data_IF_576949471689
#
_entry.id   IF_576949471689
#
_cell.length_a   1.000
_cell.length_b   1.000
_cell.length_c   1.000
_cell.angle_alpha   90.00
_cell.angle_beta   90.00
_cell.angle_gamma   90.00
#
_symmetry.space_group_name_H-M   'P 1'
#
loop_
_entity.id
_entity.type
_entity.pdbx_description
1 polymer ?
#
# COMPACT_ATOMS: atom_id res chain seq x y z
N UNK A 1 23.30 39.74 12.77
CA UNK A 1 23.02 39.75 11.77
C UNK A 1 21.35 38.34 11.68
N UNK A 2 20.10 38.89 11.88
CA UNK A 2 19.25 37.77 12.45
C UNK A 2 18.15 38.19 11.05
N UNK A 3 18.59 37.17 10.26
CA UNK A 3 18.18 37.24 8.94
C UNK A 3 16.75 36.11 9.38
N UNK A 4 15.73 36.56 8.89
CA UNK A 4 14.33 36.18 9.42
C UNK A 4 13.75 34.47 8.75
N UNK A 5 13.38 33.56 9.17
CA UNK A 5 12.81 32.92 8.68
C UNK A 5 11.32 33.31 8.51
N UNK A 6 10.81 33.57 7.41
CA UNK A 6 9.76 34.51 7.28
C UNK A 6 9.13 32.62 6.68
N UNK A 7 8.32 31.69 7.10
CA UNK A 7 7.42 30.95 6.01
C UNK A 7 6.76 32.04 5.63
N UNK A 8 6.77 31.50 4.12
CA UNK A 8 6.00 32.10 3.26
C UNK A 8 4.75 31.97 2.97
N UNK A 9 3.70 32.96 3.63
CA UNK A 9 2.14 32.92 3.57
C UNK A 9 1.67 32.38 2.23
N UNK A 10 1.43 31.23 1.93
CA UNK A 10 0.78 31.38 0.34
C UNK A 10 0.15 32.71 -0.11
N UNK A 11 0.09 32.91 -1.61
CA UNK A 11 -0.05 33.97 -1.98
C UNK A 11 -2.01 34.00 -2.08
N UNK A 12 -2.93 34.67 -1.99
CA UNK A 12 -4.69 34.18 -2.69
C UNK A 12 -4.91 33.33 -3.33
N UNK A 13 -4.33 33.61 -4.65
CA UNK A 13 -4.14 33.05 -5.79
C UNK A 13 -3.69 31.42 -5.56
N UNK A 14 -2.86 30.83 -5.06
CA UNK A 14 -2.38 29.63 -4.93
C UNK A 14 -3.64 29.04 -3.53
N UNK A 15 -3.77 29.47 -2.67
CA UNK A 15 -5.18 29.55 -1.79
C UNK A 15 -6.23 28.96 -2.65
N UNK A 16 -6.70 30.01 -3.45
CA UNK A 16 -7.83 29.67 -4.44
C UNK A 16 -7.65 28.37 -4.87
N UNK A 17 -6.69 28.36 -5.78
CA UNK A 17 -6.78 27.24 -6.74
C UNK A 17 -6.51 25.93 -6.03
N UNK A 18 -5.80 25.90 -4.48
CA UNK A 18 -5.59 24.94 -3.91
C UNK A 18 -7.17 24.20 -3.67
N UNK A 19 -8.02 25.04 -3.07
CA UNK A 19 -9.02 24.95 -2.95
C UNK A 19 -10.21 24.12 -4.33
N UNK A 20 -9.58 24.21 -5.07
CA UNK A 20 -10.39 24.35 -6.39
C UNK A 20 -10.35 23.10 -6.83
N UNK A 21 -8.36 22.83 -6.33
CA UNK A 21 -7.84 21.33 -6.33
C UNK A 21 -8.57 20.31 -5.63
N UNK A 22 -8.85 21.10 -4.77
CA UNK A 22 -9.16 20.06 -3.38
C UNK A 22 -10.99 19.31 -3.48
N UNK A 23 -11.55 20.61 -4.28
CA UNK A 23 -12.67 20.00 -4.56
C UNK A 23 -13.15 19.16 -5.89
N UNK A 24 -11.97 19.41 -6.96
CA UNK A 24 -12.48 18.73 -8.15
C UNK A 24 -11.62 16.97 -7.63
N UNK A 25 -10.58 16.74 -6.55
CA UNK A 25 -9.76 15.51 -6.53
C UNK A 25 -11.43 15.07 -5.44
N UNK A 26 -11.82 15.74 -4.38
CA UNK A 26 -13.10 15.23 -3.66
C UNK A 26 -14.39 14.64 -4.73
N UNK A 27 -14.58 15.35 -5.59
CA UNK A 27 -15.51 15.02 -6.69
C UNK A 27 -15.37 13.61 -7.46
N UNK A 28 -14.08 13.63 -7.61
CA UNK A 28 -13.56 12.18 -8.49
C UNK A 28 -13.44 11.19 -6.90
N UNK A 29 -13.63 11.17 -6.14
CA UNK A 29 -13.72 10.29 -5.28
C UNK A 29 -14.97 9.84 -4.83
N UNK A 30 -15.96 10.64 -4.96
CA UNK A 30 -17.20 10.41 -4.94
C UNK A 30 -17.77 9.90 -6.01
N UNK A 31 -17.10 10.09 -7.11
CA UNK A 31 -17.84 8.98 -8.47
C UNK A 31 -17.45 7.84 -8.34
N UNK A 32 -15.91 7.61 -7.56
CA UNK A 32 -15.18 6.55 -7.74
C UNK A 32 -15.56 5.20 -6.43
N UNK A 33 -16.23 5.73 -5.29
CA UNK A 33 -17.54 5.51 -4.41
C UNK A 33 -18.77 5.12 -5.62
N UNK A 34 -19.08 5.66 -5.97
CA UNK A 34 -20.48 5.52 -6.69
C UNK A 34 -20.22 4.54 -7.98
N UNK A 35 -18.54 3.88 -8.43
CA UNK A 35 -18.50 2.93 -9.55
C UNK A 35 -18.41 1.61 -8.49
N UNK A 36 -18.01 1.77 -7.07
CA UNK A 36 -17.87 0.52 -5.78
C UNK A 36 -18.67 0.54 -5.24
N UNK A 37 -19.93 1.10 -5.34
CA UNK A 37 -21.09 0.46 -4.72
C UNK A 37 -22.39 0.03 -6.20
N UNK A 38 -22.51 1.11 -7.59
CA UNK A 38 -23.49 0.38 -7.98
C UNK A 38 -22.75 -0.92 -9.13
N UNK A 39 -21.35 -1.22 -8.97
CA UNK A 39 -20.67 -2.67 -9.53
C UNK A 39 -20.66 -3.73 -8.55
N UNK A 40 -21.63 -3.33 -7.18
CA UNK A 40 -21.69 -4.55 -6.24
C UNK A 40 -22.62 -5.40 -6.83
N UNK A 41 -22.11 -7.12 -6.93
CA UNK A 41 -23.05 -8.14 -7.59
C UNK A 41 -23.86 -8.39 -6.13
N UNK A 42 -24.35 -8.55 -5.33
CA UNK A 42 -25.59 -8.58 -4.48
C UNK A 42 -26.03 -9.71 -4.67
N UNK A 43 -25.36 -10.77 -4.05
CA UNK A 43 -26.44 -12.66 -4.36
C UNK A 43 -26.46 -12.50 -2.47
N UNK A 44 -27.06 -14.46 -2.63
CA UNK A 44 -27.31 -14.80 -1.04
C UNK A 44 -26.15 -14.84 0.00
N UNK A 45 -25.10 -14.69 -0.83
CA UNK A 45 -23.53 -15.00 -0.19
C UNK A 45 -23.41 -13.40 0.79
N UNK A 46 -23.74 -12.37 -0.07
CA UNK A 46 -22.88 -11.01 0.29
C UNK A 46 -22.78 -10.18 -0.93
N UNK A 47 -22.25 -9.13 -0.91
CA UNK A 47 -22.09 -8.27 -2.22
C UNK A 47 -20.59 -8.92 -2.48
N UNK A 48 -19.91 -9.00 -3.78
CA UNK A 48 -18.76 -8.96 -4.35
C UNK A 48 -18.99 -8.45 -5.86
N UNK A 49 -17.52 -8.38 -6.07
CA UNK A 49 -17.23 -7.56 -7.29
C UNK A 49 -16.04 -7.90 -8.26
N UNK A 50 -16.42 -7.80 -9.72
CA UNK A 50 -16.12 -8.25 -11.06
C UNK A 50 -14.45 -7.97 -10.89
N UNK A 51 -14.01 -9.08 -10.76
CA UNK A 51 -12.43 -9.23 -10.65
C UNK A 51 -11.86 -9.92 -11.95
N UNK A 52 -11.11 -8.91 -12.72
CA UNK A 52 -10.27 -9.44 -13.97
C UNK A 52 -9.56 -10.73 -13.75
N UNK A 53 -9.40 -11.81 -14.60
CA UNK A 53 -8.86 -12.95 -14.83
C UNK A 53 -7.53 -12.40 -15.88
N UNK A 54 -6.21 -12.90 -15.85
CA UNK A 54 -5.00 -12.08 -16.35
C UNK A 54 -4.87 -14.04 -17.33
N UNK A 55 -4.03 -13.36 -18.61
CA UNK A 55 -3.72 -14.61 -19.42
C UNK A 55 -2.37 -14.53 -18.73
N UNK A 56 -1.64 -15.25 -19.48
CA UNK A 56 -0.10 -15.49 -19.31
C UNK A 56 1.10 -14.25 -20.25
N UNK A 57 0.13 -13.71 -21.00
CA UNK A 57 0.26 -11.89 -21.44
C UNK A 57 0.00 -11.04 -20.75
N UNK A 58 -0.30 -11.09 -19.49
CA UNK A 58 -0.96 -10.36 -18.33
C UNK A 58 -1.67 -9.28 -19.09
N UNK A 59 -2.52 -9.93 -20.36
CA UNK A 59 -3.70 -9.05 -20.64
C UNK A 59 -5.63 -9.86 -20.08
N UNK A 60 -5.97 -9.18 -19.62
CA UNK A 60 -7.13 -9.67 -19.14
C UNK A 60 -8.53 -10.25 -20.27
N UNK A 61 -8.86 -11.86 -20.04
CA UNK A 61 -9.20 -12.76 -20.67
C UNK A 61 -10.46 -13.04 -20.38
N UNK A 62 -10.61 -12.41 -19.01
CA UNK A 62 -12.19 -12.96 -17.98
C UNK A 62 -12.49 -12.14 -16.85
N UNK A 63 -13.33 -12.25 -16.26
CA UNK A 63 -13.99 -11.50 -15.06
C UNK A 63 -14.59 -12.93 -14.51
N UNK A 64 -14.14 -12.41 -13.32
CA UNK A 64 -14.93 -13.68 -12.18
C UNK A 64 -15.07 -12.68 -10.86
N UNK A 65 -16.39 -13.03 -10.18
CA UNK A 65 -16.79 -12.62 -8.63
C UNK A 65 -16.13 -13.47 -7.69
N UNK A 66 -16.49 -13.10 -6.38
CA UNK A 66 -16.16 -13.79 -5.07
C UNK A 66 -14.60 -13.70 -4.92
N UNK A 67 -13.71 -13.43 -5.15
CA UNK A 67 -12.13 -13.09 -5.27
C UNK A 67 -12.54 -12.56 -3.80
N UNK A 68 -11.41 -13.36 -3.44
CA UNK A 68 -11.46 -12.78 -1.44
C UNK A 68 -10.38 -11.65 -0.89
N UNK A 69 -9.66 -11.45 -1.76
CA UNK A 69 -8.43 -10.80 -1.25
C UNK A 69 -8.71 -10.04 -1.05
N UNK A 70 -7.49 -9.27 -0.01
CA UNK A 70 -7.25 -7.65 0.00
C UNK A 70 -6.64 -6.98 -1.84
N UNK A 71 -5.83 -7.86 -2.00
CA UNK A 71 -5.21 -6.62 -3.34
C UNK A 71 -6.01 -6.73 -4.62
N UNK A 72 -6.71 -7.90 -5.15
CA UNK A 72 -7.53 -7.84 -6.39
C UNK A 72 -8.92 -8.32 -6.27
N UNK A 73 -9.45 -8.22 -4.63
CA UNK A 73 -10.52 -8.63 -4.25
C UNK A 73 -11.64 -8.12 -3.59
N UNK A 74 -12.54 -8.43 -2.98
CA UNK A 74 -13.84 -8.02 -2.22
C UNK A 74 -13.45 -7.47 -0.95
N UNK A 75 -12.42 -8.34 -0.53
CA UNK A 75 -11.63 -7.68 0.72
C UNK A 75 -10.95 -6.20 0.36
N UNK A 76 -10.29 -6.00 -0.38
CA UNK A 76 -9.84 -4.69 -0.83
C UNK A 76 -10.99 -3.66 -1.38
N UNK A 77 -11.90 -4.35 -1.62
CA UNK A 77 -13.06 -3.42 -2.01
C UNK A 77 -13.96 -2.74 -0.72
N UNK A 78 -14.12 -4.06 0.25
CA UNK A 78 -14.79 -3.68 1.55
C UNK A 78 -14.17 -2.65 2.46
N UNK A 79 -12.73 -3.05 2.43
CA UNK A 79 -11.69 -2.11 3.27
C UNK A 79 -11.91 -0.73 2.83
N UNK A 80 -12.09 -0.37 1.60
CA UNK A 80 -11.82 0.82 1.21
C UNK A 80 -13.38 1.57 1.51
N UNK A 81 -14.31 0.91 1.38
CA UNK A 81 -15.47 1.39 1.75
C UNK A 81 -15.86 1.94 2.94
N UNK A 82 -15.22 1.23 3.53
CA UNK A 82 -15.12 1.25 5.33
C UNK A 82 -14.98 2.38 5.24
N UNK A 83 -13.60 2.62 5.03
CA UNK A 83 -13.13 4.26 5.38
C UNK A 83 -13.78 4.93 4.34
N UNK A 84 -14.28 5.28 3.67
CA UNK A 84 -14.65 5.91 2.44
C UNK A 84 -15.70 6.81 3.00
N UNK A 85 -16.82 5.25 2.97
CA UNK A 85 -18.11 5.61 3.79
C UNK A 85 -18.11 6.05 4.94
N UNK A 86 -17.31 6.57 5.97
CA UNK A 86 -17.14 7.29 7.07
C UNK A 86 -16.87 8.53 6.25
N UNK A 87 -15.11 8.39 5.87
CA UNK A 87 -14.95 9.61 5.46
C UNK A 87 -15.80 11.08 4.08
N UNK A 88 -16.08 10.22 3.84
CA UNK A 88 -17.39 10.86 2.62
C UNK A 88 -18.69 11.26 2.93
N UNK A 89 -19.26 10.55 3.77
CA UNK A 89 -20.29 10.66 4.45
C UNK A 89 -21.41 9.75 3.47
N UNK A 90 -21.00 9.11 3.24
CA UNK A 90 -22.06 7.71 2.41
C UNK A 90 -22.38 6.89 3.02
N UNK A 91 -23.63 6.79 3.63
CA UNK A 91 -23.80 6.09 4.31
C UNK A 91 -24.02 4.30 3.85
N UNK A 92 -24.61 3.89 1.93
CA UNK A 92 -24.49 3.63 1.02
C UNK A 92 -23.47 3.03 1.08
N UNK A 93 -22.52 3.43 0.88
CA UNK A 93 -20.95 2.60 0.85
C UNK A 93 -20.67 2.21 2.14
N UNK A 94 -21.29 2.56 3.43
CA UNK A 94 -20.71 2.00 4.73
C UNK A 94 -21.63 0.96 5.01
N UNK A 95 -22.88 0.81 4.85
CA UNK A 95 -23.68 -0.22 4.56
C UNK A 95 -23.01 -1.30 3.80
N UNK A 96 -23.03 -1.16 2.44
CA UNK A 96 -22.74 -1.97 1.85
C UNK A 96 -21.03 -2.51 1.97
N UNK A 97 -20.29 -1.60 2.49
CA UNK A 97 -19.23 -2.24 3.46
C UNK A 97 -19.21 -3.26 4.50
N UNK A 98 -20.15 -2.96 5.72
CA UNK A 98 -20.33 -3.36 6.70
C UNK A 98 -21.35 -4.75 6.54
N UNK A 99 -22.02 -5.14 5.46
CA UNK A 99 -22.52 -6.39 4.75
C UNK A 99 -21.38 -7.25 4.46
N UNK A 100 -20.45 -6.26 3.38
CA UNK A 100 -19.29 -7.30 2.88
C UNK A 100 -18.10 -7.71 3.69
N UNK A 101 -18.06 -7.03 4.89
CA UNK A 101 -17.24 -7.16 5.82
C UNK A 101 -17.89 -8.33 6.97
N UNK A 102 -19.12 -8.60 7.45
CA UNK A 102 -19.53 -9.66 7.74
C UNK A 102 -19.74 -10.53 7.07
N UNK A 103 -20.12 -10.86 5.82
CA UNK A 103 -19.40 -11.76 5.11
C UNK A 103 -18.53 -12.81 4.58
N UNK A 104 -17.45 -11.99 4.54
CA UNK A 104 -16.07 -12.55 4.54
C UNK A 104 -15.51 -13.12 5.72
N UNK A 105 -16.30 -12.71 7.00
CA UNK A 105 -15.56 -12.51 8.12
C UNK A 105 -16.64 -14.03 8.94
N UNK A 106 -17.67 -14.21 8.53
CA UNK A 106 -18.06 -15.05 8.72
C UNK A 106 -17.70 -16.56 7.88
N UNK A 107 -17.78 -16.55 6.56
CA UNK A 107 -17.33 -17.51 5.51
C UNK A 107 -16.05 -17.75 5.33
N UNK A 108 -15.36 -18.36 5.91
CA UNK A 108 -13.65 -18.61 6.22
C UNK A 108 -13.43 -20.14 5.27
N UNK A 109 -12.15 -20.09 3.92
CA UNK A 109 -11.41 -21.06 3.36
C UNK A 109 -11.16 -21.91 4.80
N UNK A 110 -10.97 -23.11 4.63
CA UNK A 110 -10.82 -23.94 6.19
C UNK A 110 -9.87 -25.55 4.88
N UNK A 111 -8.53 -25.72 5.20
CA UNK A 111 -8.06 -26.32 4.84
C UNK A 111 -6.57 -26.45 4.16
N UNK A 112 -5.62 -27.28 4.37
CA UNK A 112 -4.27 -26.49 4.18
C UNK A 112 -3.75 -25.64 2.95
N UNK A 113 -4.85 -25.33 1.77
CA UNK A 113 -4.36 -24.64 0.85
C UNK A 113 -5.21 -23.44 1.09
N UNK A 114 -5.22 -23.22 1.92
CA UNK A 114 -6.30 -21.86 2.56
C UNK A 114 -5.09 -20.44 2.36
N UNK A 115 -5.27 -19.42 1.26
CA UNK A 115 -4.33 -18.25 1.31
C UNK A 115 -4.42 -17.88 2.90
N UNK A 116 -3.38 -17.46 3.48
CA UNK A 116 -2.67 -16.75 4.33
C UNK A 116 -2.57 -15.54 4.88
N UNK A 117 -1.63 -15.56 3.79
CA UNK A 117 -0.72 -13.64 3.60
C UNK A 117 -1.90 -12.63 3.91
N UNK A 118 -1.40 -11.43 3.71
CA UNK A 118 -1.82 -10.19 3.82
C UNK A 118 -2.90 -9.81 2.36
N UNK A 119 -1.99 -9.60 1.44
CA UNK A 119 -2.84 -9.26 0.19
C UNK A 119 -3.43 -10.33 -0.59
N UNK A 120 -3.19 -11.59 0.10
CA UNK A 120 -3.60 -12.75 -1.12
C UNK A 120 -3.96 -13.65 0.32
N UNK A 121 -4.51 -13.43 1.28
CA UNK A 121 -5.24 -14.09 2.25
C UNK A 121 -6.10 -13.63 3.17
N UNK A 122 -6.34 -14.18 4.07
CA UNK A 122 -6.91 -14.03 5.08
C UNK A 122 -6.44 -13.29 6.28
N UNK A 123 -5.20 -13.34 6.48
CA UNK A 123 -4.63 -11.82 7.01
C UNK A 123 -5.11 -10.19 6.48
N UNK A 124 -5.35 -10.36 5.40
CA UNK A 124 -6.02 -9.20 4.65
C UNK A 124 -7.57 -8.52 5.06
N UNK A 125 -8.34 -10.17 4.96
CA UNK A 125 -9.82 -10.65 5.70
C UNK A 125 -9.82 -9.66 6.89
N UNK A 126 -8.96 -10.13 7.91
CA UNK A 126 -8.75 -9.72 9.15
C UNK A 126 -8.46 -8.40 9.32
N UNK A 127 -8.34 -7.60 8.66
CA UNK A 127 -7.90 -6.16 8.09
C UNK A 127 -9.55 -5.38 8.28
N UNK A 128 -10.87 -6.21 8.08
CA UNK A 128 -11.82 -5.94 8.16
C UNK A 128 -12.47 -5.92 9.48
N UNK A 129 -12.09 -6.90 10.72
CA UNK A 129 -12.49 -6.77 12.05
C UNK A 129 -11.97 -5.67 12.85
N UNK A 130 -13.47 -5.61 13.26
CA UNK A 130 -13.14 -3.93 14.41
C UNK A 130 -12.42 -4.37 15.69
N UNK A 131 -12.17 -3.87 16.04
CA UNK A 131 -11.15 -3.85 17.33
C UNK A 131 -11.59 -4.47 18.41
N UNK A 132 -11.01 -5.99 18.41
CA UNK A 132 -11.84 -6.66 19.26
C UNK A 132 -12.61 -8.04 18.83
N UNK A 133 -12.80 -8.07 17.65
CA UNK A 133 -13.17 -9.50 16.71
C UNK A 133 -12.28 -10.26 16.92
N UNK A 134 -12.67 -11.30 16.53
CA UNK A 134 -11.53 -12.96 16.39
C UNK A 134 -10.66 -12.74 14.93
N UNK A 135 -9.69 -12.78 15.28
CA UNK A 135 -8.78 -13.62 14.34
C UNK A 135 -8.43 -14.69 14.34
N UNK A 136 -8.39 -15.37 13.23
CA UNK A 136 -7.88 -16.23 13.36
C UNK A 136 -6.53 -16.77 13.09
N UNK A 137 -5.49 -17.23 14.10
CA UNK A 137 -3.75 -17.68 13.61
C UNK A 137 -4.26 -18.71 12.48
N UNK A 138 -2.86 -17.91 11.72
CA UNK A 138 -2.73 -18.32 10.32
C UNK A 138 -1.32 -18.86 10.40
N UNK A 139 -0.58 -19.61 9.38
CA UNK A 139 0.27 -19.82 9.12
C UNK A 139 0.61 -19.98 7.76
N UNK A 140 1.90 -19.58 6.86
CA UNK A 140 2.33 -19.61 5.44
C UNK A 140 3.44 -20.44 5.41
N UNK A 141 3.26 -21.02 4.43
CA UNK A 141 4.92 -21.28 3.89
C UNK A 141 5.66 -20.22 3.21
N UNK A 142 5.09 -18.97 2.63
CA UNK A 142 5.45 -17.54 2.19
C UNK A 142 6.27 -17.08 3.24
N UNK A 143 7.18 -15.99 3.61
CA UNK A 143 7.62 -15.29 4.47
C UNK A 143 7.25 -14.20 4.14
N UNK A 144 6.89 -13.90 2.81
CA UNK A 144 6.66 -12.08 3.15
C UNK A 144 5.50 -11.98 3.06
N UNK A 145 4.63 -10.27 3.01
CA UNK A 145 3.34 -9.59 2.85
C UNK A 145 2.51 -10.13 2.11
N UNK A 146 2.56 -10.36 1.12
CA UNK A 146 1.93 -10.66 0.25
C UNK A 146 1.02 -11.86 0.45
N UNK A 147 1.44 -13.35 0.26
CA UNK A 147 1.04 -14.49 0.86
C UNK A 147 1.66 -15.62 2.48
N UNK A 148 2.46 -14.49 2.96
CA UNK A 148 3.73 -15.26 3.75
C UNK A 148 3.39 -14.64 5.14
N UNK A 149 4.38 -15.16 5.97
CA UNK A 149 4.43 -15.03 7.43
C UNK A 149 4.47 -13.43 7.72
N UNK A 150 5.30 -12.65 7.29
CA UNK A 150 4.79 -11.26 7.46
C UNK A 150 3.47 -10.79 7.14
N UNK A 151 3.30 -11.08 6.10
CA UNK A 151 1.66 -10.59 6.35
C UNK A 151 0.74 -10.81 7.26
N UNK A 152 0.82 -11.80 7.54
CA UNK A 152 0.19 -12.50 8.70
C UNK A 152 0.52 -11.82 10.34
N UNK A 153 1.58 -11.90 10.68
CA UNK A 153 2.49 -10.70 11.66
C UNK A 153 2.00 -9.33 11.82
N UNK A 154 1.74 -8.75 10.53
CA UNK A 154 1.28 -7.58 10.77
C UNK A 154 0.15 -7.09 10.75
N UNK A 155 -1.20 -8.35 10.46
CA UNK A 155 -2.38 -8.48 10.64
C UNK A 155 -2.96 -8.67 12.37
N UNK A 156 -2.21 -9.53 13.14
CA UNK A 156 -1.43 -9.61 14.41
C UNK A 156 -1.57 -8.81 15.07
N UNK A 157 -0.67 -7.71 14.43
CA UNK A 157 -0.02 -6.11 15.28
C UNK A 157 -0.89 -5.40 15.34
N UNK A 158 -1.69 -5.11 14.19
CA UNK A 158 -2.68 -4.38 14.09
C UNK A 158 -4.05 -4.78 15.12
N UNK A 159 -4.17 -5.98 14.77
CA UNK A 159 -5.37 -6.41 15.67
C UNK A 159 -4.87 -6.73 17.14
N UNK A 160 -3.83 -6.39 17.27
CA UNK A 160 -3.23 -6.05 18.64
C UNK A 160 -3.36 -7.34 19.48
N UNK A 161 -3.52 -8.64 18.97
CA UNK A 161 -3.57 -10.11 18.96
C UNK A 161 -2.73 -10.63 19.48
N UNK A 162 -2.39 -12.21 20.09
CA UNK A 162 -2.25 -13.73 19.98
C UNK A 162 -0.28 -13.17 20.44
N UNK A 163 -0.01 -12.89 20.69
CA UNK A 163 1.62 -12.46 21.24
C UNK A 163 2.19 -13.72 20.76
N UNK A 164 1.68 -14.28 21.20
CA UNK A 164 2.72 -15.66 21.27
C UNK A 164 2.25 -16.24 20.28
N UNK A 165 1.45 -16.68 19.22
CA UNK A 165 1.51 -16.57 17.70
C UNK A 165 2.19 -15.52 17.03
N UNK A 166 2.63 -14.31 17.53
CA UNK A 166 3.56 -13.40 16.29
C UNK A 166 5.19 -14.01 17.02
N UNK A 167 5.19 -14.07 18.12
CA UNK A 167 6.19 -14.67 18.91
C UNK A 167 7.24 -16.27 17.98
N UNK A 168 5.99 -17.07 17.43
CA UNK A 168 6.50 -17.93 16.96
C UNK A 168 6.80 -17.97 15.36
N UNK A 169 6.26 -16.49 14.63
CA UNK A 169 5.75 -15.98 13.12
C UNK A 169 7.32 -15.52 13.06
N UNK A 170 7.98 -14.99 14.25
CA UNK A 170 9.44 -13.75 14.50
C UNK A 170 10.38 -15.18 14.69
N UNK A 171 10.23 -16.01 14.73
CA UNK A 171 10.90 -17.15 15.27
C UNK A 171 10.94 -18.11 13.73
N UNK A 172 10.11 -18.40 13.45
CA UNK A 172 10.35 -18.85 12.12
C UNK A 172 10.52 -18.04 10.49
N UNK A 173 10.31 -17.03 10.88
CA UNK A 173 10.90 -15.83 9.74
C UNK A 173 12.79 -15.61 9.91
N UNK A 174 13.10 -15.62 11.12
CA UNK A 174 14.31 -15.76 11.78
C UNK A 174 14.70 -17.49 11.21
N UNK A 175 13.88 -18.23 11.37
CA UNK A 175 14.77 -19.44 10.33
C UNK A 175 14.83 -19.52 9.15
N UNK A 176 13.85 -19.07 8.63
CA UNK A 176 14.04 -19.43 6.81
C UNK A 176 15.13 -17.87 6.40
N UNK A 177 15.37 -17.24 7.00
CA UNK A 177 15.90 -16.03 6.66
C UNK A 177 17.31 -16.46 6.36
N UNK A 178 18.41 -16.17 5.42
CA UNK A 178 19.23 -16.73 5.07
C UNK A 178 20.53 -15.28 5.50
N UNK A 179 21.89 -15.56 6.33
CA UNK A 179 22.58 -14.62 6.64
C UNK A 179 23.36 -13.97 5.23
N UNK A 180 23.44 -12.99 5.21
CA UNK A 180 24.50 -12.62 3.90
C UNK A 180 25.56 -11.66 4.45
N UNK A 181 26.79 -10.99 3.76
CA UNK A 181 27.80 -10.27 4.37
C UNK A 181 27.26 -9.15 4.78
N UNK A 182 25.78 -8.68 4.49
CA UNK A 182 25.12 -7.59 5.50
C UNK A 182 23.66 -7.30 5.48
N UNK A 183 23.47 -7.90 6.71
CA UNK A 183 22.23 -8.19 7.47
C UNK A 183 21.13 -10.08 6.67
N UNK A 184 20.47 -10.42 6.79
CA UNK A 184 19.51 -11.09 6.15
C UNK A 184 18.36 -11.12 4.70
N UNK A 185 18.76 -12.16 4.31
CA UNK A 185 17.83 -12.16 3.22
C UNK A 185 16.54 -13.24 3.36
N UNK A 186 15.32 -13.30 2.40
CA UNK A 186 14.56 -14.11 2.55
C UNK A 186 14.21 -14.43 1.47
N UNK A 187 14.86 -15.61 0.75
CA UNK A 187 15.05 -16.36 -0.25
C UNK A 187 13.28 -17.62 0.07
N UNK A 188 12.28 -17.43 -1.22
CA UNK A 188 11.76 -18.34 -1.36
C UNK A 188 11.76 -19.82 -1.98
N UNK A 189 11.52 -20.60 -0.51
CA UNK A 189 11.95 -21.89 -0.43
C UNK A 189 11.49 -22.75 -1.43
N UNK A 190 9.95 -22.11 -1.54
CA UNK A 190 8.47 -23.49 -2.66
C UNK A 190 9.28 -23.13 -3.74
N UNK A 191 10.12 -21.88 -4.52
CA UNK A 191 10.59 -21.94 -5.72
C UNK A 191 12.59 -22.30 -5.80
N UNK A 192 12.70 -22.66 -7.16
CA UNK A 192 14.10 -23.03 -7.60
C UNK A 192 15.07 -22.10 -7.90
N UNK A 193 16.01 -22.43 -8.04
CA UNK A 193 17.09 -21.43 -9.06
C UNK A 193 17.07 -19.72 -8.84
N UNK A 194 16.70 -19.28 -9.66
CA UNK A 194 16.83 -17.61 -9.55
C UNK A 194 15.70 -16.96 -9.16
N UNK A 195 14.30 -18.22 -9.29
CA UNK A 195 13.04 -17.99 -8.87
C UNK A 195 13.27 -17.45 -7.57
N UNK A 196 13.83 -18.46 -6.65
CA UNK A 196 13.84 -18.39 -5.44
C UNK A 196 14.64 -17.24 -4.63
N UNK A 197 15.67 -16.02 -5.38
CA UNK A 197 16.30 -15.05 -5.07
C UNK A 197 15.22 -14.33 -4.41
N UNK A 198 15.93 -13.45 -2.89
CA UNK A 198 15.77 -12.84 -2.12
C UNK A 198 15.48 -11.97 -2.81
N UNK A 199 14.34 -10.92 -2.80
CA UNK A 199 13.42 -9.56 -3.15
C UNK A 199 14.04 -8.35 -2.49
N UNK A 200 14.18 -7.27 -2.82
CA UNK A 200 13.60 -5.72 -2.19
C UNK A 200 12.50 -5.43 -2.29
N UNK A 201 12.40 -4.28 -1.67
CA UNK A 201 10.60 -3.90 -1.64
C UNK A 201 9.25 -4.32 -0.88
N UNK A 202 8.20 -3.91 -1.22
CA UNK A 202 7.06 -4.19 0.10
C UNK A 202 6.64 -5.25 -0.34
N UNK A 203 6.08 -5.73 -1.34
CA UNK A 203 5.27 -6.83 -1.26
C UNK A 203 5.86 -8.27 -1.13
N UNK A 204 6.68 -8.60 -1.59
CA UNK A 204 7.62 -9.76 -1.68
C UNK A 204 9.17 -9.32 -0.78
N UNK A 205 9.69 -8.74 -0.70
CA UNK A 205 10.67 -7.82 -0.22
C UNK A 205 10.92 -7.73 1.14
N UNK A 206 12.18 -7.48 1.21
CA UNK A 206 12.62 -7.37 2.30
C UNK A 206 12.40 -6.07 3.24
N UNK A 207 11.53 -5.06 2.73
CA UNK A 207 10.92 -3.90 3.38
C UNK A 207 9.43 -4.24 3.72
N UNK A 208 8.71 -5.37 3.54
CA UNK A 208 7.57 -6.10 3.95
C UNK A 208 8.05 -6.46 5.16
N UNK A 209 8.85 -7.66 5.03
CA UNK A 209 9.24 -7.98 6.36
C UNK A 209 9.87 -7.04 7.58
N UNK A 210 10.38 -6.37 7.50
CA UNK A 210 11.25 -5.07 7.97
C UNK A 210 9.69 -4.36 8.59
N UNK A 211 9.16 -4.32 8.09
CA UNK A 211 7.64 -3.31 8.75
C UNK A 211 7.05 -4.69 9.51
N UNK A 212 6.37 -5.21 8.74
CA UNK A 212 5.79 -6.87 9.72
C UNK A 212 6.19 -6.87 11.23
N UNK A 213 7.85 -6.72 11.41
CA UNK A 213 8.27 -6.68 12.12
C UNK A 213 8.31 -5.74 13.48
N UNK A 214 8.61 -4.28 12.66
CA UNK A 214 9.00 -3.21 13.66
C UNK A 214 7.13 -2.93 13.95
N UNK A 215 6.22 -3.08 13.38
CA UNK A 215 4.88 -2.67 14.19
C UNK A 215 4.97 -3.81 14.73
N UNK A 216 4.98 -4.94 14.58
CA UNK A 216 4.81 -6.13 16.21
C UNK A 216 5.67 -5.90 17.32
N UNK A 217 6.70 -5.44 16.85
CA UNK A 217 8.03 -4.49 18.42
C UNK A 217 7.20 -3.32 19.03
N UNK A 218 6.59 -2.76 18.15
CA UNK A 218 6.13 -1.51 18.67
C UNK A 218 4.90 -1.79 19.53
N UNK A 219 3.99 -2.78 19.18
CA UNK A 219 2.77 -3.33 19.73
C UNK A 219 3.29 -4.61 21.29
N UNK A 220 4.25 -5.10 21.08
CA UNK A 220 4.52 -6.49 21.66
C UNK A 220 6.30 -6.43 22.97
N UNK A 221 6.24 -5.51 23.42
CA UNK A 221 7.43 -5.16 24.24
C UNK A 221 8.69 -6.71 24.27
N UNK A 222 8.01 -7.49 24.85
CA UNK A 222 8.75 -8.52 24.90
C UNK A 222 9.50 -9.10 23.51
N UNK A 223 8.75 -8.90 22.85
CA UNK A 223 8.98 -9.49 21.47
C UNK A 223 10.16 -8.50 20.78
N UNK A 224 9.84 -7.11 21.30
CA UNK A 224 10.68 -6.21 20.40
C UNK A 224 12.13 -6.58 20.62
N UNK A 225 13.19 -7.10 21.09
CA UNK A 225 14.69 -7.20 21.07
C UNK A 225 14.49 -7.88 19.66
N UNK A 226 13.97 -9.50 19.74
CA UNK A 226 13.98 -10.35 18.78
C UNK A 226 13.92 -9.65 17.31
N UNK A 227 12.79 -9.33 17.23
CA UNK A 227 12.29 -8.58 16.13
C UNK A 227 12.47 -7.75 15.51
N UNK A 228 13.00 -6.22 16.21
CA UNK A 228 13.66 -5.62 15.69
C UNK A 228 15.08 -5.50 15.26
N UNK A 229 15.98 -6.52 16.03
CA UNK A 229 17.05 -7.09 15.21
C UNK A 229 17.61 -7.44 14.20
N UNK A 230 16.10 -8.49 13.53
CA UNK A 230 15.50 -8.78 12.50
C UNK A 230 15.62 -8.18 11.04
N UNK A 231 14.63 -6.90 12.01
CA UNK A 231 14.31 -5.68 11.01
C UNK A 231 15.57 -4.75 10.68
N UNK A 232 16.24 -4.91 11.57
CA UNK A 232 17.61 -4.30 11.11
C UNK A 232 18.20 -5.25 10.24
N UNK A 233 18.36 -6.61 10.45
CA UNK A 233 19.51 -6.98 9.41
C UNK A 233 18.60 -7.09 8.23
N UNK A 234 17.44 -7.17 7.95
CA UNK A 234 16.39 -6.86 6.90
C UNK A 234 16.77 -5.68 5.83
N UNK A 235 17.15 -4.26 6.69
CA UNK A 235 17.27 -3.07 6.41
C UNK A 235 18.67 -3.00 5.81
N UNK A 236 19.63 -4.11 6.56
CA UNK A 236 21.02 -3.51 6.27
C UNK A 236 21.18 -4.56 5.06
N UNK A 237 20.56 -5.56 4.44
CA UNK A 237 20.59 -6.30 3.54
C UNK A 237 19.98 -5.37 2.30
N UNK A 238 18.97 -4.99 2.63
CA UNK A 238 18.28 -4.60 1.49
C UNK A 238 18.77 -2.72 0.83
N UNK A 239 19.82 -2.20 2.15
CA UNK A 239 20.66 -0.93 2.14
C UNK A 239 21.83 -1.37 1.01
N UNK A 240 21.85 -2.84 1.68
CA UNK A 240 23.25 -3.37 0.09
C UNK A 240 22.81 -2.84 -1.32
N UNK A 241 21.48 -3.23 -1.28
CA UNK A 241 21.08 -3.34 -2.92
C UNK A 241 20.99 -1.88 -3.39
N UNK A 242 20.40 -0.98 -2.47
CA UNK A 242 20.50 0.39 -2.88
C UNK A 242 21.14 1.25 -3.85
N UNK A 243 20.80 1.89 -4.96
CA UNK A 243 21.29 2.53 -5.50
C UNK A 243 21.00 4.40 -5.63
N UNK A 244 21.31 4.84 -5.21
CA UNK A 244 20.63 6.23 -4.66
C UNK A 244 20.60 6.97 -6.28
N UNK A 245 21.17 6.77 -7.28
CA UNK A 245 21.45 7.15 -8.54
C UNK A 245 20.54 6.95 -9.61
N UNK A 246 20.04 5.41 -9.12
CA UNK A 246 19.01 4.40 -9.71
C UNK A 246 17.27 4.66 -9.24
N UNK A 247 17.81 5.32 -8.40
CA UNK A 247 16.16 5.64 -6.90
C UNK A 247 15.99 4.59 -6.15
N UNK A 248 17.08 4.12 -5.89
CA UNK A 248 17.19 3.39 -4.45
C UNK A 248 16.97 1.85 -5.14
N UNK A 249 15.95 0.99 -4.91
CA UNK A 249 16.09 -0.11 -5.07
C UNK A 249 15.77 -1.28 -6.07
N UNK A 250 16.56 -1.71 -6.51
CA UNK A 250 16.24 -2.82 -7.76
C UNK A 250 14.94 -3.65 -7.22
N UNK A 251 14.61 -4.10 -8.75
CA UNK A 251 13.98 -5.26 -9.05
C UNK A 251 14.97 -6.74 -9.10
N UNK A 252 14.84 -7.56 -8.51
CA UNK A 252 15.61 -8.61 -8.54
C UNK A 252 15.01 -10.04 -9.40
N UNK A 253 14.14 -9.56 -9.72
CA UNK A 253 13.31 -11.27 -10.08
C UNK A 253 13.69 -11.75 -11.40
N UNK A 254 14.12 -10.98 -12.34
CA UNK A 254 14.56 -11.54 -13.96
C UNK A 254 15.26 -10.42 -14.06
N UNK A 255 16.44 -11.47 -14.99
CA UNK A 255 17.58 -10.43 -15.71
C UNK A 255 18.05 -9.25 -15.20
N UNK A 256 18.79 -8.51 -15.99
CA UNK A 256 19.38 -7.11 -15.31
C UNK A 256 18.96 -6.22 -14.19
N UNK A 257 18.38 -6.28 -13.24
CA UNK A 257 18.37 -5.27 -12.37
C UNK A 257 17.55 -4.00 -12.98
N UNK A 258 16.28 -3.91 -12.77
CA UNK A 258 15.79 -2.13 -12.79
C UNK A 258 15.25 -1.78 -11.46
N UNK A 259 15.17 -0.56 -11.62
CA UNK A 259 14.99 0.21 -10.67
C UNK A 259 13.29 1.02 -11.06
N UNK A 260 12.05 0.08 -10.74
CA UNK A 260 11.30 0.97 -10.72
C UNK A 260 10.53 1.77 -9.41
N UNK A 261 9.62 2.48 -9.62
CA UNK A 261 8.97 3.45 -9.05
C UNK A 261 7.52 2.67 -8.18
N UNK A 262 7.80 1.07 -8.58
CA UNK A 262 6.41 0.73 -7.62
C UNK A 262 6.20 0.48 -6.57
N UNK A 263 4.44 0.66 -5.89
CA UNK A 263 4.33 0.34 -4.71
C UNK A 263 4.88 -1.09 -4.36
N UNK A 264 4.13 -2.02 -5.05
CA UNK A 264 4.76 -3.37 -4.18
C UNK A 264 5.99 -3.72 -4.96
N UNK A 265 6.89 -3.44 -5.73
CA UNK A 265 8.72 -3.38 -5.22
C UNK A 265 8.69 -2.23 -6.11
N UNK A 266 10.04 -1.77 -5.51
CA UNK A 266 10.66 -0.28 -6.05
C UNK A 266 10.51 0.99 -4.99
N UNK A 267 11.21 2.14 -5.24
CA UNK A 267 10.96 3.05 -5.12
C UNK A 267 9.35 3.45 -3.38
N UNK A 268 8.45 3.26 -4.42
CA UNK A 268 7.06 3.54 -3.94
C UNK A 268 7.07 2.98 -2.42
N UNK A 269 7.10 1.44 -2.71
CA UNK A 269 6.84 0.66 -1.46
C UNK A 269 7.66 0.71 -0.53
N UNK A 270 9.16 0.30 -0.52
CA UNK A 270 10.00 0.73 0.12
C UNK A 270 10.90 2.19 0.86
N UNK A 271 10.46 3.11 0.23
CA UNK A 271 9.80 4.63 0.88
C UNK A 271 8.67 4.64 1.70
N UNK A 272 7.91 3.82 1.70
CA UNK A 272 6.59 3.78 2.63
C UNK A 272 7.03 3.08 3.59
N UNK A 273 7.67 2.41 3.83
CA UNK A 273 8.18 1.50 4.97
C UNK A 273 9.11 2.26 5.25
N UNK A 274 10.14 3.40 5.10
CA UNK A 274 11.53 4.14 5.61
C UNK A 274 10.41 5.08 6.53
N UNK A 275 9.26 5.46 6.14
CA UNK A 275 8.62 6.59 6.30
C UNK A 275 8.02 6.07 7.60
N UNK A 276 7.39 4.87 7.93
CA UNK A 276 6.73 4.30 8.70
C UNK A 276 7.59 4.03 9.96
N UNK A 277 8.77 3.56 9.40
CA UNK A 277 9.98 3.61 10.45
C UNK A 277 10.57 5.20 11.45
N UNK A 278 10.33 5.65 10.60
CA UNK A 278 10.34 7.06 11.34
C UNK A 278 9.43 7.59 12.09
N UNK A 279 8.21 6.88 11.77
CA UNK A 279 7.00 7.67 12.68
C UNK A 279 7.35 6.58 13.83
N UNK A 280 7.55 5.51 13.47
CA UNK A 280 7.60 4.33 14.64
C UNK A 280 8.42 4.78 15.45
N UNK A 281 9.90 5.19 15.01
CA UNK A 281 10.87 5.65 15.67
C UNK A 281 10.55 7.28 16.79
N UNK A 282 9.75 7.89 16.01
CA UNK A 282 9.13 9.71 16.49
C UNK A 282 7.97 9.50 17.83
N UNK A 283 7.51 7.88 17.39
CA UNK A 283 6.35 7.35 18.78
C UNK A 283 7.01 6.97 19.96
N UNK A 284 9.02 6.86 20.04
CA UNK A 284 9.61 6.31 20.82
C UNK A 284 9.86 4.63 20.95
N UNK A 285 9.61 3.49 19.68
CA UNK A 285 10.24 2.58 19.30
C UNK A 285 11.74 2.78 18.89
N UNK A 286 12.78 2.47 19.76
CA UNK A 286 13.92 2.12 19.38
C UNK A 286 14.65 1.47 18.32
N UNK A 287 14.53 1.74 17.04
CA UNK A 287 15.28 0.90 16.10
C UNK A 287 16.51 0.84 16.31
N UNK A 288 17.38 -0.35 16.09
CA UNK A 288 18.78 -0.88 16.02
C UNK A 288 19.22 -0.18 14.32
N UNK A 289 18.52 -0.15 14.03
CA UNK A 289 19.07 0.31 11.71
C UNK A 289 19.19 2.11 12.44
N UNK A 290 20.41 2.34 11.66
CA UNK A 290 20.66 3.82 11.67
C UNK A 290 19.04 5.20 11.20
N UNK A 291 19.00 5.57 11.83
CA UNK A 291 17.51 6.77 11.78
C UNK A 291 18.36 7.36 10.46
N UNK A 292 19.26 7.62 10.78
CA UNK A 292 19.97 8.87 9.68
C UNK A 292 19.96 8.37 8.34
N UNK A 293 20.34 6.80 8.25
CA UNK A 293 20.13 6.08 7.10
C UNK A 293 19.15 6.01 6.72
N UNK A 294 18.06 5.90 7.81
CA UNK A 294 16.37 5.58 7.29
C UNK A 294 15.47 6.75 6.48
N UNK A 295 16.47 8.26 7.20
CA UNK A 295 15.95 8.71 6.70
C UNK A 295 16.22 9.65 5.35
N UNK A 296 17.68 9.12 5.31
CA UNK A 296 18.50 9.28 3.70
C UNK A 296 17.71 8.78 2.67
N UNK A 297 17.29 7.08 2.87
CA UNK A 297 16.40 6.44 2.37
C UNK A 297 15.24 6.82 2.09
N UNK A 298 14.44 7.16 3.18
CA UNK A 298 12.69 8.17 2.63
C UNK A 298 12.89 9.12 2.22
N UNK A 299 14.10 10.08 2.08
CA UNK A 299 13.80 11.49 1.11
C UNK A 299 14.48 11.13 -0.11
N UNK A 300 15.47 9.77 -0.60
CA UNK A 300 15.68 9.71 -1.92
C UNK A 300 14.56 8.67 -2.49
N UNK A 301 13.64 8.14 -1.90
CA UNK A 301 12.25 7.71 -2.47
C UNK A 301 11.60 8.67 -2.47
N UNK A 302 10.93 9.24 -1.65
CA UNK A 302 10.02 10.68 -1.79
C UNK A 302 10.70 11.61 -3.21
N UNK A 303 11.88 12.08 -3.08
CA UNK A 303 12.31 12.46 -4.59
C UNK A 303 12.12 11.85 -5.62
N UNK A 304 12.46 10.21 -5.54
CA UNK A 304 12.09 9.35 -7.21
C UNK A 304 10.68 9.46 -7.34
N UNK A 305 9.91 9.51 -5.92
CA UNK A 305 8.03 9.55 -6.44
C UNK A 305 8.01 10.59 -6.89
N UNK A 306 7.85 11.45 -6.36
CA UNK A 306 7.73 12.76 -6.84
C UNK A 306 8.03 13.20 -8.40
N UNK A 307 9.72 13.03 -8.89
CA UNK A 307 10.07 12.76 -10.16
C UNK A 307 9.05 11.62 -11.27
N UNK A 308 8.18 10.48 -10.40
CA UNK A 308 7.46 10.22 -11.69
C UNK A 308 5.97 10.52 -11.47
N UNK A 309 5.73 11.54 -10.18
CA UNK A 309 4.24 11.30 -10.27
C UNK A 309 4.19 13.20 -11.55
N UNK A 310 5.57 13.77 -11.37
CA UNK A 310 5.43 14.80 -12.30
C UNK A 310 5.51 15.02 -13.31
N UNK A 311 6.47 13.47 -13.77
CA UNK A 311 6.55 12.42 -15.08
C UNK A 311 5.33 12.37 -15.78
N UNK A 312 4.02 11.10 -14.78
CA UNK A 312 2.87 10.91 -14.72
C UNK A 312 2.09 12.51 -15.17
N UNK A 313 1.92 13.45 -14.78
CA UNK A 313 1.40 15.13 -15.00
C UNK A 313 1.71 15.70 -15.87
N UNK A 314 2.97 15.56 -16.37
CA UNK A 314 3.82 15.77 -18.11
C UNK A 314 2.93 15.17 -19.34
N UNK A 315 3.01 13.85 -19.16
CA UNK A 315 2.39 12.69 -19.47
C UNK A 315 0.54 13.06 -19.93
N UNK A 316 -0.10 13.45 -18.75
CA UNK A 316 -1.57 13.60 -18.73
C UNK A 316 -1.75 14.88 -19.85
N UNK A 317 -0.85 16.11 -19.50
CA UNK A 317 -0.77 17.04 -20.11
C UNK A 317 -0.54 17.09 -21.51
N UNK A 318 0.18 15.97 -21.74
CA UNK A 318 0.77 16.16 -23.75
C UNK A 318 0.21 15.04 -24.22
N UNK A 319 -0.56 13.99 -23.56
CA UNK A 319 -1.03 12.70 -24.59
C UNK A 319 -2.43 12.62 -24.07
N UNK A 320 -2.91 13.46 -22.65
CA UNK A 320 -4.07 13.48 -22.11
C UNK A 320 -4.29 11.69 -21.46
N UNK A 321 -5.11 11.58 -20.44
CA UNK A 321 -4.83 10.44 -19.18
C UNK A 321 -4.84 9.11 -19.82
N UNK A 322 -6.04 9.12 -21.04
CA UNK A 322 -5.45 7.33 -21.55
C UNK A 322 -4.05 7.42 -21.80
N UNK A 323 -3.31 8.23 -21.99
CA UNK A 323 -1.54 8.01 -22.20
C UNK A 323 -1.08 7.62 -21.00
N UNK A 324 -1.85 7.48 -19.48
CA UNK A 324 -0.88 6.96 -18.40
C UNK A 324 -1.58 5.36 -18.37
N UNK A 325 -0.46 4.29 -19.12
CA UNK A 325 -1.15 2.83 -19.52
C UNK A 325 -1.57 2.61 -18.04
N UNK A 326 -0.83 2.47 -16.92
CA UNK A 326 -1.70 2.03 -15.26
C UNK A 326 -2.18 3.44 -14.59
N UNK A 327 -2.68 4.15 -15.25
CA UNK A 327 -3.39 4.41 -14.69
C UNK A 327 -3.07 5.64 -13.41
N UNK A 328 -4.34 5.66 -12.49
CA UNK A 328 -3.48 6.00 -10.68
C UNK A 328 -4.20 4.97 -9.76
N UNK A 329 -3.31 3.85 -10.42
CA UNK A 329 -3.49 2.54 -9.88
C UNK A 329 -2.40 2.57 -8.50
N UNK A 330 -2.74 1.93 -7.63
CA UNK A 330 -1.89 2.15 -6.26
C UNK A 330 -0.37 1.03 -6.57
N UNK A 331 -0.71 -0.32 -7.07
CA UNK A 331 0.34 -1.04 -7.34
C UNK A 331 1.24 -0.67 -8.55
N UNK A 332 0.72 -0.49 -9.49
CA UNK A 332 1.43 -0.51 -11.37
C UNK A 332 1.40 0.83 -11.58
N UNK A 333 0.31 2.09 -10.94
CA UNK A 333 0.08 3.27 -11.50
C UNK A 333 0.82 4.14 -10.31
N UNK A 334 0.41 5.55 -10.65
CA UNK A 334 1.31 6.20 -10.10
C UNK A 334 0.61 6.89 -8.73
N UNK A 335 -0.48 6.51 -8.11
CA UNK A 335 -0.96 6.53 -6.73
C UNK A 335 -0.22 5.78 -5.82
N UNK A 336 0.63 4.77 -5.98
CA UNK A 336 1.74 4.54 -5.01
C UNK A 336 3.07 5.43 -4.62
N UNK A 337 3.46 5.90 -6.15
CA UNK A 337 4.53 6.96 -5.99
C UNK A 337 3.86 8.18 -4.87
N UNK A 338 2.37 8.73 -5.76
CA UNK A 338 1.87 9.90 -5.20
C UNK A 338 1.55 10.32 -3.52
N UNK A 339 0.79 8.47 -3.03
CA UNK A 339 1.31 8.22 -1.86
C UNK A 339 1.86 8.41 -0.86
N UNK A 340 3.14 7.64 -1.54
CA UNK A 340 4.97 8.27 -0.62
C UNK A 340 4.90 10.08 -0.45
N UNK A 341 4.54 10.42 -1.55
CA UNK A 341 4.73 11.98 -1.24
C UNK A 341 4.21 12.52 -0.34
N UNK A 342 2.66 11.89 -0.59
CA UNK A 342 1.64 12.21 0.34
C UNK A 342 2.11 12.29 1.99
N UNK A 343 2.63 11.20 2.02
CA UNK A 343 2.84 10.71 3.53
C UNK A 343 4.10 11.54 3.82
N UNK A 344 5.27 11.58 3.27
CA UNK A 344 6.13 12.59 3.32
C UNK A 344 6.13 14.12 3.76
N UNK A 345 4.98 14.65 3.58
CA UNK A 345 4.56 15.57 3.96
C UNK A 345 4.37 15.46 5.46
N UNK A 346 3.72 14.55 6.12
CA UNK A 346 3.80 14.46 7.68
C UNK A 346 4.56 14.02 8.35
N UNK A 347 5.60 13.09 7.51
CA UNK A 347 6.26 12.57 8.66
C UNK A 347 7.87 13.04 8.21
N UNK A 348 7.80 14.30 7.59
CA UNK A 348 9.23 14.50 7.40
C UNK A 348 8.81 16.13 7.67
N UNK A 349 7.29 16.56 8.24
CA UNK A 349 7.13 18.07 8.27
C UNK A 349 7.11 18.91 7.07
N UNK A 350 7.27 18.48 5.72
CA UNK A 350 7.54 19.51 4.77
C UNK A 350 5.67 19.40 3.71
N UNK A 351 4.63 20.58 3.74
CA UNK A 351 3.55 20.36 3.80
C UNK A 351 3.38 20.50 1.94
N UNK A 352 4.21 21.15 1.69
CA UNK A 352 4.77 21.22 0.07
C UNK A 352 4.56 20.20 -0.58
N UNK A 353 4.86 19.01 0.04
CA UNK A 353 4.25 17.78 -0.72
C UNK A 353 3.33 17.50 -0.89
N UNK A 354 2.40 17.76 -0.36
CA UNK A 354 1.33 17.36 -0.02
C UNK A 354 0.23 18.06 -1.22
N UNK A 355 0.72 19.58 -1.52
CA UNK A 355 0.19 20.65 -2.30
C UNK A 355 0.88 20.10 -3.71
N UNK A 356 1.85 19.87 -3.75
CA UNK A 356 2.16 18.59 -5.16
C UNK A 356 1.59 17.69 -5.57
N UNK A 357 1.19 16.57 -4.63
CA UNK A 357 0.87 15.48 -4.33
C UNK A 357 -1.42 15.65 -4.97
N UNK A 358 -1.73 16.85 -4.49
CA UNK A 358 -3.02 17.59 -4.64
C UNK A 358 -3.09 18.14 -6.16
N UNK A 359 -2.24 18.78 -6.36
CA UNK A 359 -1.94 19.30 -7.54
C UNK A 359 -1.91 18.09 -8.84
N UNK A 360 -1.33 17.10 -8.16
CA UNK A 360 -1.15 16.61 -9.52
C UNK A 360 -2.46 15.04 -9.82
N UNK A 361 -3.08 15.35 -8.57
CA UNK A 361 -4.10 14.61 -8.69
C UNK A 361 -5.59 15.53 -9.56
N UNK A 362 -5.42 16.41 -8.75
CA UNK A 362 -6.14 17.10 -9.77
C UNK A 362 -6.28 17.45 -11.04
N UNK A 363 -4.87 17.54 -11.56
CA UNK A 363 -4.68 17.55 -13.06
C UNK A 363 -4.98 16.09 -14.02
N UNK A 364 -4.94 15.29 -12.97
CA UNK A 364 -5.42 13.72 -13.42
C UNK A 364 -7.13 13.63 -13.72
N UNK A 365 -7.64 14.39 -12.95
CA UNK A 365 -8.70 13.72 -12.46
C UNK A 365 -9.79 14.82 -13.28
N UNK A 366 -9.53 15.86 -13.91
CA UNK A 366 -9.93 16.77 -14.67
C UNK A 366 -9.12 16.30 -15.97
N UNK A 367 -8.76 15.56 -15.97
CA UNK A 367 -8.13 14.53 -17.70
C UNK A 367 -8.74 13.41 -17.77
N UNK A 368 -8.99 12.72 -17.44
CA UNK A 368 -9.78 11.22 -16.98
C UNK A 368 -11.38 11.39 -17.57
N UNK A 369 -12.45 10.47 -18.11
CA UNK A 369 -13.71 10.50 -18.16
C UNK A 369 -13.98 10.88 -17.13
N UNK A 370 -15.68 11.38 -16.78
CA UNK A 370 -16.00 11.27 -15.86
C UNK A 370 -16.72 10.30 -15.41
N UNK A 371 -16.82 9.39 -15.40
CA UNK A 371 -17.26 8.09 -15.11
C UNK A 371 -15.77 7.04 -14.78
N UNK A 372 -15.45 7.12 -13.45
CA UNK A 372 -14.12 5.83 -13.53
C UNK A 372 -14.21 4.66 -13.80
N UNK A 373 -15.10 4.21 -14.71
CA UNK A 373 -15.24 2.32 -15.09
C UNK A 373 -14.23 2.85 -16.53
N UNK A 374 -14.21 4.44 -16.80
CA UNK A 374 -13.01 4.14 -18.25
C UNK A 374 -11.80 5.08 -17.73
N UNK A 375 -11.62 4.77 -16.08
CA UNK A 375 -9.99 5.15 -15.91
C UNK A 375 -9.00 4.22 -16.00
N UNK A 376 -8.36 4.51 -16.71
CA UNK A 376 -7.19 3.40 -16.92
C UNK A 376 -6.59 2.94 -15.65
N UNK A 377 -6.09 1.25 -15.84
CA UNK A 377 -6.00 0.82 -14.48
C UNK A 377 -4.51 0.37 -14.81
N UNK A 378 -3.97 -0.40 -13.45
CA UNK A 378 -2.81 -1.27 -12.96
C UNK A 378 -2.99 -2.58 -14.15
N UNK A 379 -4.28 -3.34 -14.83
CA UNK A 379 -4.19 -3.88 -15.86
C UNK A 379 -4.17 -4.11 -17.09
N UNK A 380 -3.39 -4.58 -18.12
CA UNK A 380 -3.35 -4.66 -19.58
C UNK A 380 -5.29 -4.95 -19.87
N UNK A 381 -5.77 -4.08 -20.67
CA UNK A 381 -7.01 -4.25 -20.73
C UNK A 381 -7.88 -4.33 -20.16
N UNK A 382 -7.97 -3.50 -18.88
CA UNK A 382 -9.09 -4.34 -17.94
C UNK A 382 -9.66 -2.58 -17.45
N UNK A 383 -9.62 -1.92 -17.79
CA UNK A 383 -9.91 -0.28 -17.64
C UNK A 383 -11.47 -0.48 -16.88
N UNK A 384 -11.09 0.10 -15.85
CA UNK A 384 -12.17 0.64 -14.73
C UNK A 384 -12.06 -0.83 -13.52
N UNK A 385 -11.50 -1.40 -13.86
CA UNK A 385 -10.54 -2.20 -12.04
C UNK A 385 -10.66 -1.94 -10.79
N UNK A 386 -11.84 -2.24 -10.68
CA UNK A 386 -12.30 -1.80 -9.11
C UNK A 386 -11.51 -2.15 -7.85
N UNK A 387 -10.44 -2.90 -8.13
CA UNK A 387 -9.70 -3.30 -6.85
C UNK A 387 -8.85 -2.25 -6.13
N UNK A 388 -8.55 -2.53 -4.80
CA UNK A 388 -7.93 -1.93 -4.38
C UNK A 388 -6.32 -1.40 -4.81
N UNK A 389 -5.75 -2.68 -5.18
CA UNK A 389 -4.08 -2.24 -6.22
C UNK A 389 -3.88 -2.08 -6.99
N UNK A 390 -5.15 -2.62 -8.29
CA UNK A 390 -4.76 -2.15 -9.19
C UNK A 390 -6.15 -1.43 -9.97
N UNK A 391 -6.97 -1.06 -9.18
CA UNK A 391 -7.92 -0.26 -9.54
C UNK A 391 -8.96 0.69 -8.53
N UNK A 392 -9.91 1.16 -8.83
CA UNK A 392 -10.50 2.49 -8.57
C UNK A 392 -10.50 2.57 -7.14
N UNK A 393 -10.31 1.07 -6.59
CA UNK A 393 -10.49 1.85 -5.01
C UNK A 393 -9.18 2.08 -3.88
N UNK A 394 -8.08 1.64 -4.53
CA UNK A 394 -7.22 2.48 -4.36
C UNK A 394 -6.83 3.91 -4.38
N UNK A 395 -7.59 4.22 -5.85
CA UNK A 395 -7.46 5.31 -6.63
C UNK A 395 -7.88 6.61 -5.64
N UNK A 396 -9.33 5.97 -5.18
CA UNK A 396 -10.49 6.56 -3.91
C UNK A 396 -9.70 6.99 -3.26
N UNK A 397 -9.46 5.96 -2.21
CA UNK A 397 -8.51 6.25 -0.64
C UNK A 397 -7.48 7.13 -1.33
N UNK A 398 -7.00 7.45 -1.90
CA UNK A 398 -5.81 8.13 -1.67
C UNK A 398 -6.29 9.55 -2.50
N UNK A 399 -7.29 9.61 -3.51
CA UNK A 399 -7.79 11.02 -3.41
C UNK A 399 -8.57 11.81 -2.44
N UNK A 400 -9.54 10.58 -1.65
CA UNK A 400 -9.95 11.26 -0.58
C UNK A 400 -8.91 11.37 0.68
N UNK A 401 -7.73 11.42 0.60
CA UNK A 401 -6.54 11.38 1.44
C UNK A 401 -5.99 12.97 1.41
N UNK A 402 -5.97 13.21 0.03
CA UNK A 402 -5.18 14.21 -0.26
C UNK A 402 -6.59 15.48 -0.16
N UNK A 403 -7.49 14.97 -0.67
CA UNK A 403 -8.54 16.22 -0.52
C UNK A 403 -9.26 16.23 1.13
N UNK A 404 -8.76 15.26 1.80
CA UNK A 404 -9.36 15.36 2.80
C UNK A 404 -8.69 14.39 4.19
N UNK A 405 -7.32 15.38 4.00
CA UNK A 405 -6.30 14.78 5.44
C UNK A 405 -6.27 14.49 6.40
N UNK A 406 -6.13 12.99 6.87
CA UNK A 406 -6.40 12.56 7.89
C UNK A 406 -7.67 12.20 8.24
N UNK A 407 -8.49 12.14 7.38
CA UNK A 407 -10.05 11.05 7.27
C UNK A 407 -9.88 9.86 7.30
N UNK A 408 -8.70 9.36 6.27
CA UNK A 408 -8.66 8.02 6.22
C UNK A 408 -7.39 7.89 6.33
N UNK A 409 -6.83 6.48 6.49
CA UNK A 409 -5.85 5.84 6.79
C UNK A 409 -4.92 6.00 5.06
N UNK A 410 -3.34 5.94 5.20
CA UNK A 410 -2.72 6.16 4.07
C UNK A 410 -2.35 4.83 2.94
N UNK A 411 -3.41 4.92 2.30
CA UNK A 411 -3.33 3.16 1.48
C UNK A 411 -1.99 2.70 1.09
N UNK A 412 -1.01 3.80 0.99
CA UNK A 412 0.38 3.12 0.65
C UNK A 412 0.66 2.54 1.99
N UNK A 413 -0.09 2.36 3.21
CA UNK A 413 0.80 1.19 4.30
C UNK A 413 -0.44 0.65 4.65
N UNK A 414 -1.44 0.56 3.75
CA UNK A 414 -2.48 -0.31 4.26
C UNK A 414 -3.30 0.07 5.67
N UNK A 415 -3.37 1.06 6.20
CA UNK A 415 -3.18 1.45 7.82
C UNK A 415 -4.56 1.19 8.02
N UNK A 416 -4.67 1.50 9.76
CA UNK A 416 -6.11 1.43 10.03
C UNK A 416 -6.63 2.91 9.81
N UNK A 417 -7.83 3.16 9.84
CA UNK A 417 -8.16 4.35 9.84
C UNK A 417 -8.35 4.38 11.28
N UNK A 418 -8.65 5.72 12.01
CA UNK A 418 -9.09 6.32 13.55
C UNK A 418 -10.06 5.24 13.85
#
# INVERSE_FOLDING_TARGET
MTAVLEGLVPEPEQLVRGAEDATAVLDAAHRAVDLLVRTAILDRSGPTWPAWELGPDGRAHGVVAGRRSLYDGDAGVVWALTHLGTALNRPDAAELAASGASTLLQVRPTGPDAPAGLLVGEAGVDLLARVGARTAPGWADGSDITDGLAGILLGLARARRHEDHAAAIVAELRHRSRVEPWGRSWPDHRLSGGAARPLCGLAHGASGIAWALAEAAAVWSGLAPAALDLAADALAWEASWSDPARGGWPDLREGDPTWPDLWCHGAAGAGAVRLRLLQLAGSGLDLPWSLDTTRAEAEMAVQRCGQAMSEAAATVATQGALGLTAGWSLCHGVAGPTGVVALAADVLDVPEHRERALAAAATFVRSVPLDPEEWPCGLRGADGDVSLANGVAGTAMLLADLALPGTVPPVVLLGFGR
#
